data_IF_411752187981
#
_entry.id   IF_411752187981
#
_cell.length_a   1.000
_cell.length_b   1.000
_cell.length_c   1.000
_cell.angle_alpha   90.00
_cell.angle_beta   90.00
_cell.angle_gamma   90.00
#
_symmetry.space_group_name_H-M   'P 1'
#
loop_
_entity.id
_entity.type
_entity.pdbx_description
1 polymer ?
#
# COMPACT_ATOMS: atom_id res chain seq x y z
N UNK A 1 12.70 26.11 3.32
CA UNK A 1 11.79 25.03 3.72
C UNK A 1 11.82 24.73 4.93
N UNK A 2 12.21 24.90 6.20
CA UNK A 2 12.04 24.86 7.21
C UNK A 2 10.97 25.30 7.79
N UNK A 3 9.97 26.27 7.55
CA UNK A 3 8.90 27.47 7.45
C UNK A 3 8.00 26.22 7.39
N UNK A 4 7.82 25.52 6.32
CA UNK A 4 6.50 24.71 5.95
C UNK A 4 6.28 23.15 7.60
N UNK A 5 7.60 22.66 7.63
CA UNK A 5 7.48 21.33 8.51
C UNK A 5 7.38 22.31 10.12
N UNK A 6 7.69 23.55 10.19
CA UNK A 6 7.04 23.96 11.63
C UNK A 6 5.87 24.57 11.46
N UNK A 7 4.99 24.95 10.29
CA UNK A 7 3.79 25.28 10.04
C UNK A 7 2.68 23.85 10.13
N UNK A 8 3.43 22.81 10.20
CA UNK A 8 2.79 21.78 9.65
C UNK A 8 2.94 20.66 11.60
N UNK A 9 3.75 21.20 12.60
CA UNK A 9 4.38 20.75 13.53
C UNK A 9 5.27 19.59 13.53
N UNK A 10 5.78 19.06 12.47
CA UNK A 10 6.91 18.37 12.59
C UNK A 10 8.41 18.34 12.46
N UNK A 11 9.24 17.78 12.62
CA UNK A 11 10.57 18.12 12.14
C UNK A 11 11.02 17.14 10.77
N UNK A 12 11.99 18.21 10.08
CA UNK A 12 12.47 17.75 9.28
C UNK A 12 13.20 16.01 8.71
N UNK A 13 13.53 15.99 10.03
CA UNK A 13 14.10 14.28 10.30
C UNK A 13 12.88 13.75 9.95
N UNK A 14 11.71 13.87 10.76
CA UNK A 14 10.40 13.22 10.66
C UNK A 14 9.61 12.95 9.46
N UNK A 15 9.80 13.93 8.62
CA UNK A 15 9.32 14.29 7.52
C UNK A 15 10.11 13.20 6.25
N UNK A 16 11.58 13.31 6.52
CA UNK A 16 12.62 12.28 5.80
C UNK A 16 12.37 10.86 6.32
N UNK A 17 12.04 10.57 7.07
CA UNK A 17 11.53 9.22 8.13
C UNK A 17 10.35 8.48 7.48
N UNK A 18 9.38 9.76 7.28
CA UNK A 18 8.09 9.48 7.40
C UNK A 18 8.41 8.97 5.50
N UNK A 19 9.46 9.82 4.46
CA UNK A 19 8.93 9.46 3.15
C UNK A 19 9.58 8.37 2.76
N UNK A 20 10.92 7.79 3.70
CA UNK A 20 11.83 6.94 3.61
C UNK A 20 10.76 5.78 3.27
N UNK A 21 10.00 5.88 4.60
CA UNK A 21 9.34 4.20 4.88
C UNK A 21 7.90 4.22 4.43
N UNK A 22 7.57 5.19 3.50
CA UNK A 22 6.40 5.35 2.50
C UNK A 22 7.50 4.76 0.97
N UNK A 23 8.62 4.96 0.81
CA UNK A 23 9.30 4.48 -0.43
C UNK A 23 9.34 3.31 -0.34
N UNK A 24 9.39 2.20 1.12
CA UNK A 24 9.51 1.04 1.26
C UNK A 24 7.81 0.34 0.96
N UNK A 25 6.80 1.27 1.19
CA UNK A 25 5.73 0.49 1.70
C UNK A 25 4.85 0.67 -0.37
N UNK A 26 5.58 1.88 -1.24
CA UNK A 26 5.22 2.41 -2.42
C UNK A 26 5.80 0.91 -2.90
N UNK A 27 6.87 0.22 -2.84
CA UNK A 27 7.52 -0.82 -3.49
C UNK A 27 6.99 -2.31 -3.42
N UNK A 28 7.11 -2.36 -2.13
CA UNK A 28 5.87 -3.87 -1.74
C UNK A 28 4.40 -3.28 -2.02
N UNK A 29 3.99 -2.37 -2.10
CA UNK A 29 2.92 -2.22 -2.81
C UNK A 29 2.35 -2.36 -4.37
N UNK A 30 3.97 -2.19 -4.73
CA UNK A 30 3.95 -2.15 -6.59
C UNK A 30 4.23 -3.59 -6.55
N UNK A 31 4.81 -4.28 -5.93
CA UNK A 31 4.84 -6.36 -5.91
C UNK A 31 3.69 -6.51 -6.04
N UNK A 32 2.74 -6.12 -4.73
CA UNK A 32 1.26 -6.66 -4.40
C UNK A 32 0.23 -6.42 -5.56
N UNK A 33 0.52 -5.33 -6.14
CA UNK A 33 -0.35 -5.64 -7.03
C UNK A 33 -0.13 -6.38 -8.61
N UNK A 34 0.89 -6.87 -8.66
CA UNK A 34 1.40 -7.64 -9.73
C UNK A 34 0.98 -9.04 -9.49
N UNK A 35 1.76 -9.40 -8.09
CA UNK A 35 0.93 -10.83 -7.68
C UNK A 35 -0.82 -11.44 -7.58
N UNK A 36 -1.36 -9.50 -6.96
CA UNK A 36 -2.88 -9.70 -7.21
C UNK A 36 -3.36 -10.02 -8.66
N UNK A 37 -3.05 -9.28 -9.64
CA UNK A 37 -2.92 -9.48 -11.15
C UNK A 37 -2.92 -10.80 -12.35
N UNK A 38 -1.96 -11.48 -11.56
CA UNK A 38 -1.41 -12.86 -11.65
C UNK A 38 -2.57 -13.70 -10.99
N UNK A 39 -3.04 -13.27 -9.60
CA UNK A 39 -3.94 -14.51 -8.82
C UNK A 39 -5.17 -14.34 -9.31
N UNK A 40 -5.21 -13.17 -10.16
CA UNK A 40 -6.53 -12.65 -10.95
C UNK A 40 -6.84 -13.05 -11.98
N UNK A 41 -5.89 -13.50 -13.01
CA UNK A 41 -5.31 -14.11 -14.51
C UNK A 41 -5.70 -16.09 -13.82
N UNK A 42 -5.19 -16.63 -12.77
CA UNK A 42 -5.52 -17.79 -12.28
C UNK A 42 -6.87 -17.88 -11.96
N UNK A 43 -7.35 -17.18 -11.64
CA UNK A 43 -9.11 -16.92 -10.74
C UNK A 43 -9.44 -16.20 -11.36
N UNK A 44 -10.50 -16.29 -12.44
CA UNK A 44 -10.97 -15.16 -12.49
C UNK A 44 -12.07 -14.48 -11.85
N UNK A 45 -12.56 -15.20 -11.30
CA UNK A 45 -14.10 -15.13 -10.45
C UNK A 45 -13.34 -15.27 -8.39
N UNK A 46 -12.25 -14.78 -8.06
CA UNK A 46 -11.41 -14.43 -7.35
C UNK A 46 -11.76 -13.27 -6.40
N UNK A 47 -12.88 -12.86 -5.47
CA UNK A 47 -13.27 -11.83 -4.79
C UNK A 47 -12.17 -10.79 -4.71
N UNK A 48 -11.72 -10.11 -3.77
CA UNK A 48 -10.65 -9.08 -3.20
C UNK A 48 -10.41 -9.77 -2.05
N UNK A 49 -11.34 -9.98 -1.59
CA UNK A 49 -11.64 -10.26 0.21
C UNK A 49 -10.49 -11.90 -0.01
N UNK A 50 -10.91 -12.79 -0.88
CA UNK A 50 -10.40 -14.22 -1.09
C UNK A 50 -8.93 -13.60 -1.31
N UNK A 51 -8.47 -12.77 -2.44
CA UNK A 51 -7.34 -12.63 -2.64
C UNK A 51 -6.45 -11.68 -1.45
N UNK A 52 -6.79 -11.26 -0.68
CA UNK A 52 -6.09 -10.59 0.30
C UNK A 52 -6.21 -12.40 1.46
N UNK A 53 -7.00 -13.44 1.59
CA UNK A 53 -6.85 -14.28 2.54
C UNK A 53 -5.55 -15.24 1.78
N UNK A 54 -5.19 -15.33 0.42
CA UNK A 54 -4.23 -15.88 -0.34
C UNK A 54 -3.10 -15.05 0.03
N UNK A 55 -2.90 -13.97 -0.48
CA UNK A 55 -1.90 -12.97 -0.89
C UNK A 55 -1.27 -12.76 0.57
N UNK A 56 -2.01 -12.81 1.70
CA UNK A 56 -1.66 -11.81 3.22
C UNK A 56 -0.58 -11.08 3.12
N UNK A 57 -0.44 -9.97 3.21
CA UNK A 57 0.59 -9.14 2.95
C UNK A 57 0.85 -8.80 4.54
N UNK A 58 2.10 -8.38 4.79
CA UNK A 58 2.33 -8.07 6.60
C UNK A 58 2.49 -6.69 6.32
N UNK A 59 2.03 -6.20 5.49
CA UNK A 59 2.14 -4.41 5.88
C UNK A 59 0.89 -3.57 5.60
N UNK A 60 -0.29 -4.10 4.78
CA UNK A 60 -1.50 -3.79 4.50
C UNK A 60 -3.21 -4.87 5.26
N UNK A 61 -3.60 -4.23 6.27
CA UNK A 61 -4.48 -4.76 6.75
C UNK A 61 -5.76 -4.81 5.33
N UNK A 62 -7.04 -6.17 5.76
CA UNK A 62 -7.83 -6.23 4.72
C UNK A 62 -8.42 -5.25 4.28
N UNK A 63 -9.11 -4.62 4.98
CA UNK A 63 -10.23 -3.35 4.92
C UNK A 63 -9.00 -2.22 4.02
N UNK A 64 -7.97 -1.88 4.29
CA UNK A 64 -7.38 -0.81 2.80
C UNK A 64 -6.83 -1.34 1.88
N UNK A 65 -6.91 -3.05 1.75
CA UNK A 65 -6.52 -3.58 0.40
C UNK A 65 -7.43 -3.65 -0.20
N UNK A 66 -8.87 -3.64 0.37
CA UNK A 66 -10.10 -3.90 -0.62
C UNK A 66 -10.45 -2.52 -0.84
N UNK A 67 -9.94 -1.22 -0.33
CA UNK A 67 -10.09 0.13 -0.33
C UNK A 67 -9.15 0.23 -1.93
N UNK A 68 -8.23 -0.46 -2.06
CA UNK A 68 -6.70 -0.20 -3.01
C UNK A 68 -7.51 -0.73 -4.28
N UNK A 69 -7.86 -1.70 -4.18
CA UNK A 69 -7.78 -2.87 -5.15
C UNK A 69 -9.66 -2.74 -5.74
N UNK A 70 -10.44 -2.27 -5.02
CA UNK A 70 -11.96 -1.44 -5.75
C UNK A 70 -11.24 -0.27 -6.25
N UNK A 71 -10.32 0.86 -6.26
CA UNK A 71 -10.04 2.22 -6.76
C UNK A 71 -9.65 1.87 -7.46
N UNK A 72 -8.50 0.90 -7.96
CA UNK A 72 -8.01 0.16 -9.21
C UNK A 72 -8.81 0.00 -9.83
N UNK A 73 -10.13 -0.93 -10.19
CA UNK A 73 -10.67 -1.10 -11.03
C UNK A 73 -12.12 -1.97 -10.76
#
# INVERSE_FOLDING_TARGET
>A
MNALYKAIGISKQAAHQYQQRQTVVDQKTAILLQDAQELRREHPGCGVEKMYYTLRPDFLGRDRFIELFMDLG
#
